data_IF_830220370142
#
_entry.id   IF_830220370142
#
_cell.length_a   1.000
_cell.length_b   1.000
_cell.length_c   1.000
_cell.angle_alpha   90.00
_cell.angle_beta   90.00
_cell.angle_gamma   90.00
#
_symmetry.space_group_name_H-M   'P 1'
#
loop_
_entity.id
_entity.type
_entity.pdbx_description
1 polymer ?
#
# COMPACT_ATOMS: atom_id res chain seq x y z
N UNK A 1 -13.97 13.54 -16.48
CA UNK A 1 -13.27 12.76 -16.33
C UNK A 1 -12.01 13.58 -14.91
N UNK A 2 -12.26 14.67 -15.17
CA UNK A 2 -11.12 15.43 -13.62
C UNK A 2 -12.09 15.48 -12.35
N UNK A 3 -13.78 15.37 -12.30
CA UNK A 3 -15.03 15.51 -11.57
C UNK A 3 -13.79 14.32 -10.45
N UNK A 4 -14.20 12.94 -11.05
CA UNK A 4 -13.67 11.68 -10.48
C UNK A 4 -12.36 11.43 -9.45
N UNK A 5 -11.53 12.48 -10.30
CA UNK A 5 -9.51 11.96 -9.24
C UNK A 5 -9.74 13.53 -8.31
N UNK A 6 -10.73 14.44 -8.27
CA UNK A 6 -10.52 15.12 -7.02
C UNK A 6 -11.51 14.69 -5.58
N UNK A 7 -12.32 13.21 -6.10
CA UNK A 7 -13.24 13.36 -4.98
C UNK A 7 -12.67 12.41 -4.17
N UNK A 8 -11.65 11.60 -4.16
CA UNK A 8 -10.74 10.44 -4.01
C UNK A 8 -10.27 11.51 -2.54
N UNK A 9 -9.54 12.19 -2.83
CA UNK A 9 -8.64 13.06 -1.66
C UNK A 9 -9.60 13.84 -0.90
N UNK A 10 -11.04 14.05 -1.35
CA UNK A 10 -11.88 15.07 -0.46
C UNK A 10 -13.03 13.77 -0.11
N UNK A 11 -12.93 12.78 -0.05
CA UNK A 11 -13.85 11.72 0.65
C UNK A 11 -12.97 11.43 2.20
N UNK A 12 -11.31 11.28 2.01
CA UNK A 12 -10.12 10.75 3.18
C UNK A 12 -10.47 12.28 4.04
N UNK A 13 -11.13 13.24 3.64
CA UNK A 13 -11.07 14.65 4.88
C UNK A 13 -12.50 14.48 5.43
N UNK A 14 -12.36 14.33 6.50
CA UNK A 14 -13.85 14.30 7.31
C UNK A 14 -14.09 16.00 7.65
N UNK A 15 -13.42 17.08 6.96
CA UNK A 15 -13.64 18.14 7.00
C UNK A 15 -14.81 18.19 5.61
N UNK A 16 -15.19 17.57 5.07
CA UNK A 16 -16.22 17.51 4.35
C UNK A 16 -17.95 16.88 4.28
N UNK A 17 -17.86 16.12 5.75
CA UNK A 17 -18.76 15.75 6.60
C UNK A 17 -20.26 15.78 5.61
N UNK A 18 -19.36 14.29 4.61
CA UNK A 18 -20.48 13.52 3.54
C UNK A 18 -20.75 12.01 4.56
N UNK A 19 -21.94 12.00 4.22
CA UNK A 19 -22.93 10.90 4.68
C UNK A 19 -22.12 9.87 4.00
N UNK A 20 -22.07 9.60 2.86
CA UNK A 20 -21.49 8.52 2.21
C UNK A 20 -20.36 8.94 0.68
N UNK A 21 -19.40 8.23 0.79
CA UNK A 21 -18.30 8.43 -0.17
C UNK A 21 -18.26 7.31 -1.43
N UNK A 22 -18.53 7.52 -2.51
CA UNK A 22 -18.47 6.79 -3.86
C UNK A 22 -16.82 7.08 -4.15
N UNK A 23 -16.32 6.22 -4.38
CA UNK A 23 -14.71 6.62 -5.34
C UNK A 23 -14.73 5.42 -6.66
N UNK A 24 -14.70 5.98 -7.68
CA UNK A 24 -14.67 5.13 -8.87
C UNK A 24 -12.90 5.15 -9.40
N UNK A 25 -12.62 3.77 -9.05
CA UNK A 25 -11.16 3.45 -9.35
C UNK A 25 -10.21 2.18 -9.67
N UNK A 26 -9.51 2.78 -10.34
CA UNK A 26 -8.62 0.89 -11.20
C UNK A 26 -7.47 0.38 -10.09
N UNK A 27 -7.80 1.37 -9.12
CA UNK A 27 -6.30 1.25 -7.52
C UNK A 27 -5.23 1.01 -8.80
N UNK A 28 -4.29 0.06 -8.77
CA UNK A 28 -3.07 -0.23 -9.39
C UNK A 28 -3.37 -0.74 -10.89
N UNK A 29 -4.59 -1.57 -11.40
CA UNK A 29 -4.72 -1.98 -11.96
C UNK A 29 -4.88 -1.02 -13.62
N UNK A 30 -4.98 -1.95 -14.52
CA UNK A 30 -5.18 -1.23 -15.47
C UNK A 30 -6.66 -0.19 -15.86
N UNK A 31 -6.54 0.68 -16.58
CA UNK A 31 -8.14 1.26 -16.99
C UNK A 31 -9.53 0.09 -17.49
N UNK A 32 -9.25 -0.63 -17.79
CA UNK A 32 -10.06 -1.79 -17.74
C UNK A 32 -10.65 -1.91 -16.50
N UNK A 33 -9.82 -2.58 -15.52
CA UNK A 33 -10.14 -3.22 -14.18
C UNK A 33 -11.09 -1.63 -13.44
N UNK A 34 -11.80 -1.01 -13.43
CA UNK A 34 -12.38 -0.24 -12.55
C UNK A 34 -13.10 -0.95 -11.54
N UNK A 35 -13.12 -0.55 -10.42
CA UNK A 35 -14.13 -1.03 -9.25
C UNK A 35 -14.29 0.05 -8.74
N UNK A 36 -15.55 0.10 -7.23
CA UNK A 36 -16.01 1.19 -7.00
C UNK A 36 -16.28 0.45 -5.39
N UNK A 37 -15.49 1.67 -4.88
CA UNK A 37 -14.91 1.76 -3.12
C UNK A 37 -16.24 2.56 -3.22
N UNK A 38 -16.77 2.00 -1.67
CA UNK A 38 -18.04 3.21 -0.83
C UNK A 38 -16.96 3.59 0.27
N UNK A 39 -17.25 4.42 1.38
CA UNK A 39 -16.96 5.42 2.24
C UNK A 39 -18.03 4.88 3.28
N UNK A 40 -18.03 5.17 4.78
CA UNK A 40 -18.62 6.07 5.55
C UNK A 40 -18.04 6.86 6.00
N UNK A 41 -19.83 7.93 6.79
CA UNK A 41 -19.46 9.10 7.29
C UNK A 41 -17.81 9.23 8.15
N UNK A 42 -17.55 8.24 8.83
CA UNK A 42 -16.16 8.20 9.33
C UNK A 42 -14.95 8.20 8.77
N UNK A 43 -15.23 8.02 7.09
CA UNK A 43 -13.99 7.92 6.25
C UNK A 43 -13.62 6.58 5.99
N UNK A 44 -13.93 5.74 6.32
CA UNK A 44 -13.73 4.54 6.27
C UNK A 44 -14.15 3.39 5.26
N UNK A 45 -13.40 2.53 4.72
CA UNK A 45 -14.44 1.84 3.83
C UNK A 45 -15.52 0.59 4.48
N UNK A 46 -16.88 0.86 3.61
CA UNK A 46 -18.31 -0.13 4.71
C UNK A 46 -17.46 -1.26 4.73
N UNK A 47 -18.84 -2.01 5.52
CA UNK A 47 -17.53 -3.49 6.01
C UNK A 47 -18.64 -4.27 4.81
N UNK A 48 -17.91 -5.56 4.54
CA UNK A 48 -18.39 -6.75 3.70
C UNK A 48 -19.70 -6.90 3.72
N UNK A 49 -20.23 -6.83 5.11
CA UNK A 49 -22.11 -6.94 5.27
C UNK A 49 -22.61 -5.81 4.63
N UNK A 50 -21.98 -4.81 4.80
CA UNK A 50 -22.51 -3.10 3.95
C UNK A 50 -22.45 -4.02 2.45
N UNK A 51 -21.41 -3.68 2.00
CA UNK A 51 -21.18 -4.17 0.37
C UNK A 51 -22.17 -4.99 -0.48
N UNK A 52 -22.45 -6.35 0.77
CA UNK A 52 -23.45 -7.47 0.11
C UNK A 52 -24.54 -6.73 0.37
N UNK A 53 -25.10 -6.20 1.12
CA UNK A 53 -26.25 -5.18 1.49
C UNK A 53 -26.75 -4.85 -0.26
N UNK A 54 -25.77 -3.87 -0.62
CA UNK A 54 -25.68 -2.93 -1.65
C UNK A 54 -25.89 -3.98 -2.82
N UNK A 55 -25.09 -4.88 -2.73
CA UNK A 55 -25.05 -5.84 -4.12
C UNK A 55 -26.34 -6.76 -4.38
N UNK A 56 -26.74 -6.63 -3.34
CA UNK A 56 -28.20 -7.31 -3.14
C UNK A 56 -29.23 -7.04 -3.54
N UNK A 57 -29.29 -5.54 -3.50
CA UNK A 57 -29.79 -4.36 -3.80
C UNK A 57 -29.73 -3.90 -5.71
N UNK A 58 -28.67 -4.58 -6.23
CA UNK A 58 -28.40 -4.29 -7.75
C UNK A 58 -29.39 -5.20 -8.25
N UNK A 59 -30.37 -5.06 -9.10
CA UNK A 59 -31.09 -5.71 -10.39
C UNK A 59 -32.65 -5.35 -9.74
N UNK A 60 -32.71 -5.16 -8.22
CA UNK A 60 -34.16 -4.99 -8.00
C UNK A 60 -34.84 -3.89 -8.38
N UNK A 61 -36.21 -4.06 -8.39
CA UNK A 61 -36.97 -2.97 -8.81
C UNK A 61 -36.91 -2.01 -7.33
N UNK A 62 -36.28 -0.65 -8.08
CA UNK A 62 -36.21 0.95 -6.85
C UNK A 62 -37.49 1.43 -6.67
N UNK A 63 -37.69 1.90 -5.79
CA UNK A 63 -38.88 2.96 -5.34
C UNK A 63 -38.23 4.14 -5.75
N UNK A 64 -38.92 4.98 -6.72
CA UNK A 64 -38.49 6.23 -7.34
C UNK A 64 -38.94 7.06 -6.17
N UNK A 65 -38.26 8.17 -5.92
CA UNK A 65 -38.18 9.17 -5.06
C UNK A 65 -39.26 10.34 -5.84
N UNK A 66 -40.02 10.99 -5.09
CA UNK A 66 -40.50 12.08 -4.88
C UNK A 66 -39.84 13.11 -6.05
N UNK A 67 -40.16 13.65 -7.06
CA UNK A 67 -39.91 14.78 -7.62
C UNK A 67 -39.24 16.05 -6.47
N UNK A 68 -40.34 15.85 -5.93
CA UNK A 68 -39.37 17.42 -4.71
C UNK A 68 -38.24 16.49 -4.03
N UNK A 69 -38.09 15.51 -4.17
CA UNK A 69 -36.96 14.93 -3.27
C UNK A 69 -35.62 14.85 -3.74
N UNK A 70 -35.59 15.14 -5.35
CA UNK A 70 -34.82 15.07 -6.18
C UNK A 70 -33.41 15.77 -5.15
N UNK A 71 -32.03 15.28 -5.29
CA UNK A 71 -31.31 16.18 -4.28
C UNK A 71 -30.45 16.81 -5.82
N UNK A 72 -29.31 17.81 -5.75
CA UNK A 72 -28.74 18.61 -6.64
C UNK A 72 -27.14 18.59 -6.45
N UNK A 73 -26.73 18.23 -7.82
CA UNK A 73 -25.28 17.98 -7.61
C UNK A 73 -24.37 19.55 -7.28
N UNK A 74 -23.65 19.19 -7.23
CA UNK A 74 -22.93 20.45 -6.95
C UNK A 74 -21.09 20.30 -6.66
N UNK A 75 -20.54 20.70 -7.57
CA UNK A 75 -18.89 20.37 -7.93
C UNK A 75 -18.24 21.53 -6.96
N UNK A 76 -17.08 20.36 -6.34
CA UNK A 76 -16.47 21.06 -5.63
C UNK A 76 -15.10 21.48 -6.27
N UNK A 77 -14.87 22.92 -6.53
CA UNK A 77 -13.48 22.99 -6.93
C UNK A 77 -12.48 23.27 -6.23
N UNK A 78 -12.12 23.45 -4.77
CA UNK A 78 -11.16 23.72 -3.93
C UNK A 78 -10.28 22.04 -3.30
N UNK A 79 -11.09 20.64 -3.59
CA UNK A 79 -10.88 19.70 -3.47
C UNK A 79 -9.80 19.47 -3.77
N UNK A 80 -8.73 19.81 -4.88
CA UNK A 80 -7.33 19.41 -4.80
C UNK A 80 -6.62 20.32 -3.57
N UNK A 81 -6.65 21.62 -3.31
CA UNK A 81 -6.19 22.70 -2.50
C UNK A 81 -5.92 21.91 -0.82
N UNK A 82 -7.10 21.56 -0.71
CA UNK A 82 -7.78 20.72 0.55
C UNK A 82 -6.56 19.88 0.95
N UNK A 83 -6.93 18.67 -0.37
CA UNK A 83 -6.02 17.51 -0.21
C UNK A 83 -4.40 18.22 0.39
N UNK A 84 -3.93 18.59 -0.36
CA UNK A 84 -2.43 19.40 -0.70
C UNK A 84 -2.57 19.98 0.45
N UNK A 85 -3.25 20.91 1.29
CA UNK A 85 -3.02 21.15 2.51
C UNK A 85 -2.73 20.33 3.61
N UNK A 86 -3.64 19.37 3.45
CA UNK A 86 -3.85 18.48 4.43
C UNK A 86 -1.96 17.64 4.42
N UNK A 87 -1.74 17.05 2.82
CA UNK A 87 -0.55 16.77 3.05
C UNK A 87 0.70 17.44 3.59
N UNK A 88 1.01 18.83 3.02
CA UNK A 88 1.63 19.58 3.78
C UNK A 88 2.05 19.14 5.32
N UNK A 89 0.55 19.61 5.93
CA UNK A 89 0.09 19.47 7.49
C UNK A 89 1.32 18.33 8.26
N UNK A 90 1.06 16.95 6.94
CA UNK A 90 1.21 15.62 7.67
C UNK A 90 2.90 16.20 7.79
N UNK A 91 4.19 16.98 7.15
CA UNK A 91 5.49 16.93 6.95
C UNK A 91 5.36 17.74 8.25
N UNK A 92 6.90 17.32 9.29
CA UNK A 92 7.63 18.40 10.40
C UNK A 92 7.44 19.50 10.00
N UNK A 93 6.59 19.81 11.41
CA UNK A 93 6.67 21.90 11.60
C UNK A 93 8.08 22.17 11.34
N UNK A 94 8.69 23.26 10.50
CA UNK A 94 9.53 23.88 10.00
C UNK A 94 11.05 23.14 8.93
N UNK A 95 10.29 22.07 8.99
CA UNK A 95 11.08 21.16 7.79
C UNK A 95 10.66 21.56 6.33
N UNK A 96 11.95 21.93 5.74
CA UNK A 96 11.56 21.57 4.13
C UNK A 96 12.51 20.86 3.32
N UNK A 97 11.90 20.97 2.09
CA UNK A 97 12.84 19.69 1.26
C UNK A 97 14.14 20.86 0.01
N UNK A 98 14.57 22.07 1.12
CA UNK A 98 15.35 23.08 0.10
C UNK A 98 16.67 22.37 -0.40
N UNK A 99 16.95 21.99 -1.34
CA UNK A 99 18.17 21.46 -2.23
C UNK A 99 18.07 20.11 -2.59
N UNK A 100 16.58 19.12 -2.19
CA UNK A 100 16.25 18.12 -2.33
C UNK A 100 15.93 17.64 -3.68
N UNK A 101 16.24 16.81 -4.81
CA UNK A 101 15.92 16.59 -5.69
C UNK A 101 15.13 15.42 -5.92
N UNK A 102 14.05 15.54 -6.49
CA UNK A 102 12.75 14.26 -6.18
C UNK A 102 12.26 13.90 -7.41
N UNK A 103 12.40 12.61 -7.65
CA UNK A 103 11.54 12.59 -8.91
C UNK A 103 9.95 11.47 -9.05
N UNK A 104 9.12 12.20 -8.97
CA UNK A 104 7.79 11.51 -8.71
C UNK A 104 7.05 11.12 -9.86
N UNK A 105 6.89 9.45 -9.87
CA UNK A 105 5.94 8.78 -10.73
C UNK A 105 4.46 9.03 -10.07
N UNK A 106 3.60 9.68 -10.65
CA UNK A 106 2.23 9.60 -10.51
C UNK A 106 1.18 9.18 -11.36
N UNK A 107 1.68 8.05 -12.15
CA UNK A 107 1.11 6.32 -12.72
C UNK A 107 0.37 7.07 -13.92
N UNK A 108 0.23 8.40 -14.16
CA UNK A 108 -0.88 9.04 -14.71
C UNK A 108 -2.37 8.96 -14.38
N UNK A 109 -2.36 8.63 -12.84
CA UNK A 109 -3.28 8.80 -11.66
C UNK A 109 -4.04 9.85 -11.37
N UNK A 110 -4.07 9.64 -9.96
CA UNK A 110 -5.10 10.61 -9.07
C UNK A 110 -4.31 11.61 -8.16
N UNK A 111 -2.88 11.42 -8.29
CA UNK A 111 -1.77 12.47 -7.64
C UNK A 111 -0.81 13.15 -8.97
N UNK A 112 -1.50 12.96 -10.15
CA UNK A 112 -0.71 14.07 -11.03
C UNK A 112 -0.17 15.47 -11.34
N UNK A 113 -1.51 16.05 -10.06
CA UNK A 113 -1.06 17.76 -10.09
C UNK A 113 -0.80 17.68 -8.74
N UNK A 114 -2.01 16.96 -7.55
CA UNK A 114 -1.48 17.33 -6.14
C UNK A 114 0.32 16.63 -5.56
N UNK A 115 0.93 15.53 -6.26
CA UNK A 115 2.00 15.37 -5.51
C UNK A 115 3.25 16.13 -6.20
N UNK A 116 3.44 16.97 -7.09
CA UNK A 116 4.57 16.98 -7.55
C UNK A 116 4.17 18.77 -7.18
N UNK A 117 3.00 19.41 -7.08
CA UNK A 117 2.73 20.71 -6.00
C UNK A 117 3.01 20.60 -4.96
N UNK A 118 2.91 19.25 -4.11
CA UNK A 118 3.23 18.97 -2.40
C UNK A 118 4.83 19.31 -2.47
N UNK A 119 5.52 18.52 -3.31
CA UNK A 119 7.39 18.50 -2.75
C UNK A 119 7.86 19.99 -3.24
N UNK A 120 7.10 20.43 -4.80
CA UNK A 120 7.46 21.96 -4.95
C UNK A 120 6.93 22.80 -3.76
N UNK A 121 5.47 23.03 -3.51
CA UNK A 121 5.59 24.17 -2.05
C UNK A 121 6.54 23.63 -0.99
N UNK A 122 6.79 22.82 -0.50
CA UNK A 122 7.96 22.34 0.52
C UNK A 122 9.58 22.94 0.45
N UNK A 123 9.37 22.90 -1.40
CA UNK A 123 11.17 23.45 -1.83
C UNK A 123 11.74 21.86 -2.15
N UNK A 124 11.20 21.34 -2.73
CA UNK A 124 11.64 20.64 -3.50
C UNK A 124 12.67 20.72 -5.03
N UNK A 125 13.37 20.24 -5.61
CA UNK A 125 13.77 20.35 -7.08
C UNK A 125 12.63 19.11 -7.75
N UNK A 126 11.36 19.00 -8.34
CA UNK A 126 10.78 17.85 -8.52
C UNK A 126 11.20 17.80 -10.02
N UNK A 127 11.21 16.53 -10.48
CA UNK A 127 10.97 15.60 -11.91
C UNK A 127 9.92 14.85 -12.15
N UNK A 128 8.79 15.79 -12.30
CA UNK A 128 7.33 14.94 -12.17
C UNK A 128 7.33 13.87 -13.80
N UNK A 129 7.15 12.31 -13.61
CA UNK A 129 6.58 11.48 -14.42
C UNK A 129 5.11 10.92 -14.57
N UNK A 130 4.59 10.55 -15.49
CA UNK A 130 3.53 9.75 -15.00
C UNK A 130 2.50 10.93 -14.81
N UNK A 131 2.55 11.95 -15.30
CA UNK A 131 1.69 13.07 -14.95
C UNK A 131 0.85 13.55 -16.42
N UNK A 132 0.64 13.20 -17.20
CA UNK A 132 -0.20 13.10 -18.44
C UNK A 132 -1.45 12.22 -18.59
N UNK A 133 -2.55 12.15 -17.91
CA UNK A 133 -3.07 11.38 -17.62
C UNK A 133 -4.62 11.37 -19.03
N UNK A 134 -4.45 10.79 -19.65
CA UNK A 134 -4.81 10.65 -21.38
C UNK A 134 -6.51 9.97 -20.77
N UNK A 135 -6.55 9.08 -19.81
CA UNK A 135 -7.82 8.16 -19.69
C UNK A 135 -7.75 6.55 -19.72
N UNK A 136 -6.52 6.24 -20.62
CA UNK A 136 -6.15 4.90 -20.73
C UNK A 136 -5.27 4.40 -20.17
N UNK A 137 -3.80 5.53 -20.05
CA UNK A 137 -3.05 5.20 -19.79
C UNK A 137 -2.18 4.88 -18.07
N UNK A 138 -3.70 4.21 -17.30
CA UNK A 138 -2.98 4.89 -15.84
C UNK A 138 -2.11 3.97 -15.59
N UNK A 139 -1.24 3.66 -14.82
CA UNK A 139 -0.81 2.25 -14.34
C UNK A 139 0.16 1.55 -15.60
N UNK A 140 0.56 2.30 -16.64
CA UNK A 140 0.55 1.66 -17.85
C UNK A 140 2.55 1.93 -17.69
N UNK A 141 2.92 0.84 -17.48
CA UNK A 141 4.50 1.07 -17.66
C UNK A 141 4.87 2.13 -16.55
N UNK A 142 4.94 2.67 -15.26
CA UNK A 142 4.94 3.53 -14.64
C UNK A 142 4.06 2.87 -13.25
N UNK A 143 4.48 4.30 -12.37
CA UNK A 143 4.29 3.93 -11.12
C UNK A 143 4.56 3.03 -10.30
N UNK A 144 4.07 2.63 -9.02
CA UNK A 144 4.38 1.87 -8.26
C UNK A 144 4.51 0.13 -8.58
N UNK A 145 3.72 0.10 -9.12
CA UNK A 145 3.78 -1.47 -9.76
C UNK A 145 4.66 -1.86 -10.66
N UNK A 146 5.13 -0.37 -11.64
CA UNK A 146 6.23 -0.57 -12.71
C UNK A 146 7.61 0.20 -12.69
N UNK A 147 8.38 0.45 -11.28
CA UNK A 147 8.61 1.56 -11.26
C UNK A 147 10.06 1.72 -11.83
N UNK A 148 10.63 1.04 -13.12
CA UNK A 148 11.25 1.19 -13.71
C UNK A 148 12.00 2.49 -14.69
N UNK A 149 11.11 3.07 -14.77
CA UNK A 149 11.03 3.99 -15.78
C UNK A 149 11.19 5.24 -14.82
N UNK A 150 10.99 4.96 -13.68
CA UNK A 150 11.13 6.38 -12.62
C UNK A 150 12.76 5.97 -12.26
N UNK A 151 12.86 4.77 -11.44
CA UNK A 151 14.41 4.26 -11.08
C UNK A 151 15.38 4.89 -12.35
N UNK A 152 15.22 5.12 -13.45
CA UNK A 152 15.81 5.17 -14.61
C UNK A 152 16.21 6.75 -14.67
N UNK A 153 15.19 7.31 -14.66
CA UNK A 153 15.22 9.10 -14.05
C UNK A 153 15.89 9.74 -12.82
N UNK A 154 15.78 8.72 -11.64
CA UNK A 154 16.64 8.59 -10.52
C UNK A 154 17.99 9.39 -10.84
N UNK A 155 18.78 8.16 -11.21
CA UNK A 155 19.89 7.92 -11.98
C UNK A 155 20.35 8.53 -13.11
N UNK A 156 19.43 9.03 -14.15
CA UNK A 156 19.74 10.10 -14.98
C UNK A 156 19.62 11.33 -15.13
N UNK A 157 18.90 12.01 -13.60
CA UNK A 157 19.00 13.14 -13.13
C UNK A 157 19.34 13.41 -12.30
N UNK A 158 20.03 12.82 -11.25
CA UNK A 158 20.99 12.21 -10.07
C UNK A 158 20.27 12.93 -9.64
N UNK A 159 19.05 12.29 -9.22
CA UNK A 159 18.07 12.57 -8.15
C UNK A 159 18.46 12.50 -6.24
N UNK A 160 17.58 12.64 -5.46
CA UNK A 160 18.01 12.13 -4.20
C UNK A 160 17.30 10.85 -4.11
N UNK A 161 15.87 11.10 -4.76
CA UNK A 161 15.23 10.15 -4.75
C UNK A 161 13.70 9.98 -5.64
N UNK A 162 13.39 8.97 -5.36
CA UNK A 162 12.51 8.62 -6.54
C UNK A 162 11.18 8.24 -5.45
N UNK A 163 9.76 8.65 -5.79
CA UNK A 163 8.41 8.35 -5.30
C UNK A 163 7.62 7.77 -6.32
N UNK A 164 7.31 6.65 -6.56
CA UNK A 164 6.24 6.21 -7.54
C UNK A 164 5.09 6.33 -6.92
N UNK A 165 3.66 6.39 -6.79
CA UNK A 165 2.54 6.38 -6.58
C UNK A 165 1.93 5.59 -7.30
N UNK A 166 0.79 4.67 -6.82
CA UNK A 166 -0.23 4.02 -7.93
C UNK A 166 -1.44 4.55 -8.52
N UNK A 167 -2.39 4.33 -9.32
CA UNK A 167 -3.42 5.14 -9.99
C UNK A 167 -4.37 5.80 -9.28
N UNK A 168 -4.25 5.37 -7.97
CA UNK A 168 -5.34 6.19 -6.63
C UNK A 168 -4.35 7.01 -5.76
N UNK A 169 -3.43 6.86 -5.72
CA UNK A 169 -2.06 7.45 -5.00
C UNK A 169 -2.62 6.92 -3.43
N UNK A 170 -2.82 5.73 -3.34
CA UNK A 170 -2.69 5.03 -1.74
C UNK A 170 -1.74 4.47 -1.86
N UNK A 171 -1.35 3.23 -2.53
CA UNK A 171 0.50 3.03 -2.07
C UNK A 171 1.56 3.97 -2.95
N UNK A 172 2.76 3.64 -2.55
CA UNK A 172 4.10 3.82 -2.50
C UNK A 172 5.14 2.94 -3.24
N UNK A 173 5.59 3.11 -3.65
CA UNK A 173 7.15 2.60 -3.64
C UNK A 173 8.55 3.82 -3.87
N UNK A 174 8.95 3.33 -3.19
CA UNK A 174 10.69 4.38 -3.37
C UNK A 174 11.79 3.68 -3.84
N UNK A 175 12.38 4.69 -4.94
CA UNK A 175 13.89 4.53 -5.55
C UNK A 175 14.73 5.44 -4.81
N UNK A 176 16.14 4.75 -4.28
CA UNK A 176 16.68 5.22 -3.85
C UNK A 176 18.16 6.04 -4.98
N UNK A 177 18.97 6.66 -4.19
CA UNK A 177 20.11 7.82 -5.69
C UNK A 177 20.71 6.94 -6.66
N UNK A 178 20.92 5.83 -6.30
CA UNK A 178 21.10 4.50 -6.85
C UNK A 178 20.39 3.51 -8.07
N UNK A 179 18.84 4.27 -7.94
CA UNK A 179 18.07 3.58 -8.90
C UNK A 179 17.21 2.44 -7.87
N UNK A 180 17.71 1.95 -7.08
CA UNK A 180 17.40 0.44 -6.47
C UNK A 180 15.86 0.65 -5.92
N UNK A 181 15.27 -0.11 -5.89
CA UNK A 181 13.73 -0.24 -5.25
C UNK A 181 13.59 -0.47 -3.99
N UNK A 182 12.60 0.47 -2.98
CA UNK A 182 12.61 -0.14 -1.73
C UNK A 182 10.69 -0.51 -1.66
N UNK A 183 10.37 -1.58 -0.83
CA UNK A 183 8.93 -1.77 -0.61
C UNK A 183 8.54 -1.38 0.60
N UNK A 184 6.92 -1.22 0.70
CA UNK A 184 6.28 -0.83 1.24
C UNK A 184 7.14 -1.05 2.92
N UNK A 185 7.72 -2.39 3.04
CA UNK A 185 8.27 -2.94 4.58
C UNK A 185 9.12 -2.28 4.92
N UNK A 186 10.27 -1.33 3.59
CA UNK A 186 11.38 -0.79 4.11
C UNK A 186 11.04 0.54 4.58
N UNK A 187 9.94 1.10 4.19
CA UNK A 187 9.06 2.42 4.02
C UNK A 187 8.27 2.56 5.72
N UNK A 188 7.99 1.29 6.25
CA UNK A 188 7.28 1.06 7.39
C UNK A 188 8.31 1.14 8.59
N UNK A 189 9.64 0.23 8.12
CA UNK A 189 10.63 0.13 9.02
C UNK A 189 11.01 1.44 9.34
N UNK A 190 11.25 2.52 8.37
CA UNK A 190 11.93 3.63 8.77
C UNK A 190 11.04 4.60 9.25
N UNK A 191 9.67 4.47 9.32
CA UNK A 191 8.71 5.73 10.16
C UNK A 191 8.31 4.81 11.22
N UNK A 192 8.50 3.76 11.73
CA UNK A 192 8.23 2.55 12.72
C UNK A 192 9.49 3.34 13.61
N UNK A 193 10.65 3.02 13.44
CA UNK A 193 11.65 3.51 13.90
C UNK A 193 11.61 4.46 14.50
N UNK A 194 11.82 5.95 13.78
CA UNK A 194 11.50 7.22 13.80
C UNK A 194 10.75 7.73 14.91
N UNK A 195 9.53 6.87 14.54
CA UNK A 195 7.74 7.49 15.70
C UNK A 195 7.87 6.59 16.70
N UNK A 196 9.12 5.55 17.02
CA UNK A 196 9.40 4.90 18.27
C UNK A 196 10.07 6.00 18.97
N UNK A 197 10.98 6.54 18.28
CA UNK A 197 12.26 7.43 18.82
C UNK A 197 11.56 8.86 19.30
N UNK A 198 10.55 9.25 18.42
CA UNK A 198 9.73 10.56 18.84
C UNK A 198 9.08 10.39 19.47
N UNK A 199 8.98 8.93 20.38
CA UNK A 199 7.23 8.92 21.51
C UNK A 199 6.30 8.85 20.34
N UNK A 200 6.30 9.02 19.31
CA UNK A 200 4.64 8.82 18.03
C UNK A 200 4.26 7.81 18.38
N UNK A 201 4.95 6.67 17.81
CA UNK A 201 4.37 5.63 17.85
C UNK A 201 3.29 4.81 18.70
N UNK A 202 2.29 4.95 18.43
CA UNK A 202 1.16 4.25 19.65
C UNK A 202 0.68 2.74 19.71
N UNK A 203 0.69 2.26 20.80
CA UNK A 203 0.88 1.17 21.23
C UNK A 203 2.21 -0.33 21.47
N UNK A 204 3.08 0.96 20.46
CA UNK A 204 4.21 0.48 20.97
C UNK A 204 4.62 -0.96 19.79
N UNK A 205 3.89 -0.70 18.76
CA UNK A 205 3.95 -1.26 17.46
C UNK A 205 3.27 -1.01 16.22
N UNK A 206 3.38 -2.13 15.23
CA UNK A 206 2.28 -2.11 14.00
C UNK A 206 1.89 -2.98 13.42
N UNK A 207 0.70 -2.63 12.49
CA UNK A 207 -0.03 -3.69 12.10
C UNK A 207 0.06 -4.06 10.84
N UNK A 208 0.38 -4.94 10.16
CA UNK A 208 1.07 -5.71 8.52
C UNK A 208 0.41 -6.28 8.42
N UNK A 209 0.53 -7.29 7.04
CA UNK A 209 0.09 -8.40 6.71
C UNK A 209 0.74 -9.65 6.68
N UNK A 210 0.36 -10.62 6.51
CA UNK A 210 1.03 -11.45 6.67
C UNK A 210 2.12 -12.20 5.64
N UNK A 211 1.88 -11.15 4.51
CA UNK A 211 2.94 -10.89 3.24
C UNK A 211 3.99 -10.17 3.75
N UNK A 212 4.12 -9.21 4.90
CA UNK A 212 5.71 -8.52 5.45
C UNK A 212 6.52 -9.61 6.05
N UNK A 213 7.75 -9.25 5.25
CA UNK A 213 8.97 -9.63 5.37
C UNK A 213 9.52 -10.32 6.95
N UNK A 214 10.01 -11.46 6.64
CA UNK A 214 10.59 -11.72 8.02
C UNK A 214 11.90 -10.82 8.89
N UNK A 215 12.23 -10.09 7.60
CA UNK A 215 13.54 -9.45 8.25
C UNK A 215 13.28 -7.86 8.71
N UNK A 216 11.58 -7.72 8.14
CA UNK A 216 11.06 -6.37 9.12
C UNK A 216 10.72 -6.61 10.54
N UNK A 217 10.37 -7.98 11.07
CA UNK A 217 9.88 -8.10 12.41
C UNK A 217 11.39 -8.12 12.89
N UNK A 218 12.02 -8.81 12.66
CA UNK A 218 13.46 -8.87 13.36
C UNK A 218 13.74 -7.74 13.50
N UNK A 219 14.13 -6.60 12.52
CA UNK A 219 14.35 -5.54 12.75
C UNK A 219 13.54 -4.58 13.99
N UNK A 220 12.10 -4.62 13.55
CA UNK A 220 11.16 -4.17 15.26
C UNK A 220 11.67 -4.49 16.04
N UNK A 221 11.77 -5.87 16.20
CA UNK A 221 11.91 -6.70 17.46
C UNK A 221 13.01 -6.24 18.47
N UNK A 222 13.96 -6.04 17.22
CA UNK A 222 15.67 -5.58 18.04
C UNK A 222 15.25 -4.01 18.51
N UNK A 223 14.48 -3.07 18.22
CA UNK A 223 13.79 -2.04 18.61
C UNK A 223 12.93 -1.63 19.78
N UNK A 224 12.17 -2.72 20.41
CA UNK A 224 11.03 -3.26 20.88
C UNK A 224 9.94 -2.54 20.55
N UNK A 225 9.48 -2.87 18.93
CA UNK A 225 8.71 -2.71 18.49
C UNK A 225 7.93 -3.51 17.90
N UNK A 226 6.57 -4.11 18.38
CA UNK A 226 6.08 -5.09 18.04
C UNK A 226 5.24 -5.16 16.42
N UNK A 227 5.27 -6.59 15.51
CA UNK A 227 4.56 -6.43 14.80
C UNK A 227 3.89 -7.20 14.35
N UNK A 228 2.23 -7.17 14.36
CA UNK A 228 1.35 -8.08 14.48
C UNK A 228 0.64 -8.18 12.97
N UNK A 229 0.83 -9.25 12.36
CA UNK A 229 0.19 -9.52 11.38
C UNK A 229 -1.15 -10.02 10.90
N UNK A 230 -1.78 -9.46 10.08
CA UNK A 230 -3.55 -9.82 9.81
C UNK A 230 -3.01 -10.19 8.80
N UNK A 231 -4.72 -10.59 8.03
CA UNK A 231 -4.70 -11.42 6.69
C UNK A 231 -4.64 -10.30 5.50
N UNK A 232 -4.85 -10.62 4.34
CA UNK A 232 -3.90 -9.38 3.00
C UNK A 232 -5.45 -8.67 2.64
N UNK A 233 -5.12 -8.01 3.04
CA UNK A 233 -6.01 -6.61 2.57
C UNK A 233 -5.82 -5.04 3.59
N UNK A 234 -6.05 -4.32 3.27
CA UNK A 234 -6.11 -2.81 4.15
C UNK A 234 -6.86 -2.62 5.18
N UNK A 235 -8.31 -3.25 4.44
CA UNK A 235 -9.34 -3.16 5.75
C UNK A 235 -9.51 -4.39 7.05
N UNK A 236 -8.49 -5.20 7.12
CA UNK A 236 -8.11 -6.39 8.48
C UNK A 236 -6.41 -5.39 9.18
N UNK A 237 -6.10 -4.81 8.32
CA UNK A 237 -5.02 -3.74 9.05
C UNK A 237 -5.55 -2.43 9.21
N UNK A 238 -6.99 -2.20 9.04
CA UNK A 238 -6.78 -0.95 9.62
C UNK A 238 -8.16 -1.44 11.04
N UNK A 239 -8.55 -2.50 10.91
CA UNK A 239 -9.28 -2.89 11.69
C UNK A 239 -8.51 -3.75 13.19
N UNK A 240 -7.52 -3.72 12.61
CA UNK A 240 -6.25 -4.40 13.82
C UNK A 240 -5.99 -3.42 14.30
N UNK A 241 -5.32 -2.34 13.81
CA UNK A 241 -5.15 -0.97 14.16
C UNK A 241 -6.47 -0.35 15.34
N UNK A 242 -6.83 -0.48 15.04
CA UNK A 242 -8.06 0.21 15.75
C UNK A 242 -8.57 -0.55 17.07
N UNK A 243 -8.51 -1.44 16.69
CA UNK A 243 -8.41 -2.90 18.15
C UNK A 243 -6.95 -2.36 18.97
N UNK A 244 -5.90 -2.49 18.56
CA UNK A 244 -4.79 -2.63 19.24
C UNK A 244 -4.67 -1.08 19.70
N UNK A 245 -4.94 -0.28 19.15
CA UNK A 245 -4.27 1.09 19.40
C UNK A 245 -3.14 1.54 18.66
N UNK A 246 -2.78 1.03 17.45
CA UNK A 246 -1.44 1.20 16.96
C UNK A 246 -2.15 2.20 15.65
N UNK A 247 -1.28 3.22 15.75
CA UNK A 247 -1.13 4.72 14.53
C UNK A 247 -0.54 4.28 13.20
N UNK A 248 0.22 2.93 12.96
CA UNK A 248 0.85 2.61 12.18
C UNK A 248 0.57 1.53 11.84
N UNK A 249 0.43 1.23 10.30
CA UNK A 249 0.14 -0.18 9.82
C UNK A 249 0.12 -0.20 8.20
N UNK A 250 0.66 -1.20 7.84
CA UNK A 250 0.05 -1.41 5.98
C UNK A 250 0.58 -2.59 5.44
N UNK A 251 0.87 -3.04 4.28
CA UNK A 251 1.25 -3.82 3.64
C UNK A 251 3.18 -3.19 2.54
N UNK A 252 3.32 -4.81 2.52
CA UNK A 252 4.76 -4.57 1.76
C UNK A 252 4.33 -4.15 -0.04
N UNK A 253 3.25 -4.08 -0.20
CA UNK A 253 2.97 -3.80 -1.44
C UNK A 253 2.68 -2.02 -1.70
N UNK A 254 3.22 -1.38 -0.08
CA UNK A 254 3.19 -0.04 -0.55
C UNK A 254 2.24 0.75 0.08
N UNK A 255 1.15 0.22 0.71
CA UNK A 255 -0.04 0.61 0.91
C UNK A 255 0.10 0.43 2.58
N UNK A 256 0.13 2.25 2.85
CA UNK A 256 0.84 2.44 4.23
C UNK A 256 -0.43 3.35 5.00
N UNK A 257 -0.44 2.96 5.96
CA UNK A 257 -1.69 3.82 6.63
C UNK A 257 -1.35 4.53 8.02
N UNK A 258 -1.34 5.77 8.19
CA UNK A 258 -0.69 6.21 9.45
C UNK A 258 -2.33 7.23 10.15
N UNK A 259 -2.89 6.90 10.79
CA UNK A 259 -4.30 6.92 11.43
C UNK A 259 -4.58 8.28 11.65
N UNK A 260 -3.63 8.57 12.18
CA UNK A 260 -2.98 10.50 12.65
C UNK A 260 -2.99 11.32 11.85
N UNK A 261 -3.03 10.67 10.35
CA UNK A 261 -2.88 11.53 9.34
C UNK A 261 -4.26 11.52 7.78
N UNK A 262 -4.89 9.85 7.89
CA UNK A 262 -5.60 9.33 7.12
C UNK A 262 -5.97 8.54 7.70
N UNK A 263 -7.28 7.60 7.06
CA UNK A 263 -8.30 6.88 7.80
C UNK A 263 -7.77 5.33 6.46
N UNK A 264 -6.98 5.85 5.89
CA UNK A 264 -6.19 4.90 4.58
C UNK A 264 -5.21 5.17 3.85
N UNK A 265 -4.45 3.90 3.66
CA UNK A 265 -3.38 4.45 2.75
C UNK A 265 -3.11 5.60 1.52
N UNK A 266 -1.66 6.01 1.88
CA UNK A 266 -1.95 7.58 1.40
C UNK A 266 -0.39 7.61 0.93
N UNK A 267 0.04 6.85 -0.54
CA UNK A 267 1.19 7.02 -0.10
C UNK A 267 2.34 8.36 -0.72
N UNK A 268 1.42 9.48 -0.63
CA UNK A 268 2.42 10.97 -0.64
C UNK A 268 2.66 11.41 0.91
N UNK A 269 1.51 10.67 1.88
CA UNK A 269 2.22 11.27 3.05
C UNK A 269 2.97 10.20 3.78
N UNK A 270 2.94 8.94 3.23
CA UNK A 270 3.95 8.27 3.31
C UNK A 270 5.63 8.52 3.09
N UNK A 271 5.36 8.88 1.67
CA UNK A 271 6.27 9.55 1.22
C UNK A 271 7.44 10.47 1.67
N UNK A 272 6.55 11.73 2.32
CA UNK A 272 6.38 12.91 2.93
C UNK A 272 7.37 12.35 4.10
N UNK A 273 6.92 11.63 5.12
CA UNK A 273 7.81 11.00 6.10
C UNK A 273 9.11 10.16 5.90
N UNK A 274 9.26 9.65 5.33
CA UNK A 274 10.40 8.52 4.42
C UNK A 274 11.47 10.06 4.47
N UNK A 275 10.80 11.38 3.26
CA UNK A 275 11.73 12.39 3.28
C UNK A 275 11.91 13.57 4.18
N UNK A 276 11.47 13.04 5.60
CA UNK A 276 11.57 13.63 6.69
C UNK A 276 12.73 13.14 7.45
N UNK A 277 12.52 11.58 7.02
CA UNK A 277 14.11 11.14 7.80
C UNK A 277 15.11 11.36 7.04
N UNK A 278 14.97 11.40 5.95
CA UNK A 278 16.36 11.48 5.76
C UNK A 278 16.75 13.18 5.94
N UNK A 279 16.35 14.05 6.26
CA UNK A 279 16.49 15.66 6.39
C UNK A 279 16.69 15.19 7.69
N UNK A 280 16.06 14.52 8.85
CA UNK A 280 16.39 14.42 10.66
C UNK A 280 17.58 13.72 10.50
N UNK A 281 18.16 12.87 10.06
CA UNK A 281 19.28 11.74 10.22
C UNK A 281 20.49 12.26 9.30
N UNK A 282 19.94 13.28 8.77
CA UNK A 282 21.31 13.61 7.59
C UNK A 282 21.80 12.47 6.73
N UNK A 283 21.05 11.54 6.39
CA UNK A 283 21.08 10.67 5.84
C UNK A 283 21.12 10.41 4.47
N UNK A 284 21.62 9.34 3.84
CA UNK A 284 21.20 9.58 2.02
C UNK A 284 19.84 8.43 2.04
N UNK A 285 19.11 8.69 0.81
CA UNK A 285 17.97 7.63 0.42
C UNK A 285 18.14 6.15 0.25
N UNK A 286 19.69 5.83 -0.24
CA UNK A 286 19.97 4.60 -0.33
C UNK A 286 20.07 3.91 1.24
N UNK A 287 20.51 4.57 2.11
CA UNK A 287 20.99 4.00 3.44
C UNK A 287 19.29 3.54 4.53
N UNK A 288 18.40 4.66 3.88
CA UNK A 288 17.48 4.67 4.66
C UNK A 288 16.45 3.55 3.37
N UNK A 289 16.44 3.83 2.52
CA UNK A 289 15.53 2.65 1.69
C UNK A 289 16.21 1.28 2.25
N UNK A 290 17.17 0.87 2.59
CA UNK A 290 17.45 -0.81 2.66
C UNK A 290 18.06 -0.48 4.81
N UNK A 291 16.93 -0.40 5.63
CA UNK A 291 16.85 -0.21 6.51
C UNK A 291 17.12 -1.67 7.73
N UNK A 292 16.91 -2.25 6.66
CA UNK A 292 17.01 -3.96 7.19
C UNK A 292 17.35 -4.81 6.08
N UNK A 293 17.93 -5.94 5.95
CA UNK A 293 17.99 -6.60 4.95
C UNK A 293 17.04 -7.40 4.67
N UNK A 294 15.90 -7.63 3.67
CA UNK A 294 15.35 -8.65 3.71
C UNK A 294 15.60 -10.09 3.37
N UNK A 295 14.55 -10.74 4.46
CA UNK A 295 14.83 -12.34 4.04
C UNK A 295 14.58 -12.74 2.65
N UNK A 296 15.25 -13.79 1.89
CA UNK A 296 15.07 -13.94 1.18
C UNK A 296 13.58 -15.05 0.84
N UNK A 297 12.63 -14.40 -0.08
CA UNK A 297 11.27 -14.36 0.19
C UNK A 297 10.71 -15.59 -1.49
N UNK A 298 10.66 -16.46 -1.25
CA UNK A 298 10.01 -17.18 -2.78
C UNK A 298 8.39 -17.42 -2.48
N UNK A 299 7.55 -16.86 -3.86
CA UNK A 299 6.18 -16.90 -3.63
C UNK A 299 6.28 -18.01 -5.28
N UNK A 300 5.21 -19.34 -5.00
CA UNK A 300 4.48 -19.51 -6.27
C UNK A 300 2.76 -20.18 -5.86
N UNK A 301 2.56 -20.22 -7.26
CA UNK A 301 1.23 -20.39 -7.16
C UNK A 301 0.84 -21.70 -8.19
N UNK A 302 -0.34 -22.59 -7.08
CA UNK A 302 -0.53 -24.08 -7.73
C UNK A 302 -1.57 -23.52 -7.84
N UNK A 303 -2.49 -24.41 -8.99
CA UNK A 303 -3.54 -24.36 -9.65
C UNK A 303 -4.36 -25.79 -9.22
N UNK A 304 -5.58 -25.88 -8.91
CA UNK A 304 -6.55 -27.26 -8.49
C UNK A 304 -7.84 -27.14 -8.52
N UNK A 305 -8.25 -28.04 -9.32
CA UNK A 305 -9.67 -28.24 -9.76
C UNK A 305 -10.34 -27.84 -8.56
N UNK A 306 -11.72 -27.19 -9.47
CA UNK A 306 -12.77 -26.22 -8.67
C UNK A 306 -13.45 -27.31 -8.14
N UNK A 307 -13.86 -27.56 -6.56
CA UNK A 307 -14.91 -27.74 -5.61
C UNK A 307 -13.77 -29.29 -4.78
N UNK A 308 -12.24 -28.94 -5.53
CA UNK A 308 -10.87 -30.35 -4.12
C UNK A 308 -11.15 -29.14 -3.52
N UNK A 309 -10.30 -29.97 -2.35
CA UNK A 309 -9.61 -29.29 -1.29
C UNK A 309 -8.38 -29.81 -0.79
N UNK A 310 -7.25 -29.46 -2.11
CA UNK A 310 -6.03 -30.30 -2.03
C UNK A 310 -5.36 -29.98 -0.35
N UNK A 311 -5.69 -28.90 0.44
CA UNK A 311 -4.81 -28.62 1.91
C UNK A 311 -5.43 -29.73 3.19
N UNK A 312 -6.48 -30.24 2.38
CA UNK A 312 -6.92 -31.58 3.20
C UNK A 312 -6.27 -32.91 3.41
N UNK A 313 -5.66 -33.04 1.97
CA UNK A 313 -5.45 -34.09 1.28
C UNK A 313 -3.94 -34.93 2.53
N UNK A 314 -3.84 -35.90 3.29
CA UNK A 314 -2.90 -36.48 4.14
C UNK A 314 -1.13 -36.08 3.72
N UNK A 315 -0.99 -36.47 2.43
CA UNK A 315 0.45 -36.63 1.87
C UNK A 315 0.82 -34.68 2.14
N UNK A 316 -0.33 -33.63 1.38
CA UNK A 316 -0.16 -32.30 1.20
C UNK A 316 0.06 -32.18 2.79
N UNK A 317 -0.75 -32.15 3.74
CA UNK A 317 -1.18 -31.85 5.01
C UNK A 317 0.47 -32.73 5.70
N UNK A 318 0.99 -34.18 5.33
CA UNK A 318 2.13 -34.03 5.48
C UNK A 318 3.59 -33.69 5.55
N UNK A 319 3.44 -32.87 3.64
CA UNK A 319 4.40 -32.29 3.13
C UNK A 319 4.31 -30.73 4.11
N UNK A 320 3.37 -30.21 4.58
CA UNK A 320 3.48 -29.09 4.83
C UNK A 320 4.10 -29.02 5.98
N UNK A 321 3.31 -29.83 7.30
CA UNK A 321 4.37 -29.88 8.48
C UNK A 321 5.81 -30.28 8.37
N UNK A 322 6.62 -31.23 7.46
CA UNK A 322 7.45 -30.92 7.06
C UNK A 322 8.41 -29.96 6.85
N UNK A 323 7.90 -29.10 5.95
CA UNK A 323 8.17 -28.19 5.28
C UNK A 323 8.69 -27.18 7.13
N UNK A 324 7.52 -27.25 7.52
CA UNK A 324 7.17 -25.78 8.94
C UNK A 324 8.17 -26.31 9.71
N UNK A 325 8.85 -27.81 9.68
CA UNK A 325 9.65 -28.08 10.84
C UNK A 325 11.18 -27.91 10.09
N UNK A 326 11.18 -28.15 8.94
CA UNK A 326 12.50 -27.28 8.44
C UNK A 326 12.96 -25.91 7.95
N UNK A 327 11.94 -25.52 8.29
CA UNK A 327 12.15 -23.57 8.69
C UNK A 327 11.95 -23.12 10.10
N UNK A 328 12.00 -24.05 11.15
CA UNK A 328 11.69 -23.82 12.33
C UNK A 328 12.96 -22.73 12.54
N UNK A 329 12.89 -21.37 13.36
CA UNK A 329 13.61 -20.96 13.94
C UNK A 329 14.61 -20.32 12.52
N UNK A 330 14.55 -20.36 11.79
CA UNK A 330 15.25 -19.56 10.20
C UNK A 330 14.49 -19.28 9.23
N UNK A 331 12.63 -19.69 8.88
CA UNK A 331 12.29 -18.73 7.75
C UNK A 331 10.89 -19.30 8.61
N UNK A 332 9.91 -19.06 7.65
CA UNK A 332 8.40 -19.08 7.21
C UNK A 332 7.76 -19.50 6.54
N UNK A 333 6.67 -20.10 6.50
CA UNK A 333 5.77 -21.12 5.69
C UNK A 333 4.33 -20.17 5.70
N UNK A 334 3.97 -19.52 4.50
CA UNK A 334 2.57 -19.00 4.33
C UNK A 334 2.05 -19.83 3.38
N UNK A 335 1.00 -20.21 3.36
CA UNK A 335 0.15 -21.10 2.64
C UNK A 335 -1.27 -21.19 2.50
N UNK A 336 -2.05 -20.08 1.44
CA UNK A 336 -2.98 -19.58 1.40
C UNK A 336 -4.04 -20.32 -0.15
N UNK A 337 -5.50 -20.27 -0.01
CA UNK A 337 -6.16 -20.50 -0.89
C UNK A 337 -6.75 -18.99 -1.61
N UNK A 338 -6.38 -18.75 -2.80
CA UNK A 338 -7.11 -17.41 -3.27
C UNK A 338 -8.27 -17.37 -3.34
N UNK A 339 -8.71 -15.89 -2.81
CA UNK A 339 -10.18 -15.71 -2.78
C UNK A 339 -10.83 -15.96 -4.20
N UNK A 340 -10.31 -15.78 -5.12
CA UNK A 340 -10.73 -15.32 -6.68
C UNK A 340 -10.61 -16.33 -7.51
N UNK A 341 -9.74 -17.16 -7.30
CA UNK A 341 -8.96 -18.22 -8.20
C UNK A 341 -8.76 -19.45 -7.47
N UNK A 342 -9.01 -20.69 -8.43
CA UNK A 342 -8.24 -21.68 -7.68
C UNK A 342 -7.50 -21.98 -7.74
N UNK A 343 -6.73 -21.46 -7.00
CA UNK A 343 -5.20 -21.67 -6.80
C UNK A 343 -4.74 -21.50 -5.13
N UNK A 344 -3.56 -22.20 -4.83
CA UNK A 344 -3.30 -22.13 -3.79
C UNK A 344 -1.62 -21.42 -3.82
N UNK A 345 -1.47 -20.35 -3.02
CA UNK A 345 -0.59 -19.53 -2.76
C UNK A 345 0.40 -20.25 -1.69
N UNK A 346 1.62 -20.04 -2.02
CA UNK A 346 3.06 -20.80 -1.01
C UNK A 346 3.97 -19.76 -0.92
N UNK A 347 3.95 -19.29 -0.13
CA UNK A 347 5.64 -17.98 0.29
C UNK A 347 5.92 -18.92 1.33
N UNK A 348 7.41 -18.76 1.45
CA UNK A 348 8.19 -19.67 2.14
C UNK A 348 9.40 -18.23 1.82
N UNK A 349 10.12 -17.89 2.98
CA UNK A 349 11.03 -17.20 3.89
C UNK A 349 11.86 -17.62 4.32
N UNK A 350 13.19 -17.90 3.75
CA UNK A 350 14.17 -18.66 4.66
C UNK A 350 15.42 -17.82 4.51
N UNK A 351 16.43 -17.59 5.16
CA UNK A 351 18.10 -16.68 5.09
C UNK A 351 18.88 -18.27 3.78
N UNK A 352 18.20 -19.46 3.97
CA UNK A 352 19.00 -20.58 3.07
C UNK A 352 17.95 -20.44 2.28
N UNK A 353 18.29 -19.94 0.70
CA UNK A 353 17.53 -19.76 -0.23
C UNK A 353 17.50 -21.03 -0.80
N UNK A 354 18.44 -21.91 -0.42
CA UNK A 354 18.10 -23.88 -1.35
C UNK A 354 17.01 -24.29 0.07
N UNK A 355 16.59 -24.10 0.88
CA UNK A 355 15.87 -24.33 1.91
C UNK A 355 14.17 -23.90 1.07
N UNK A 356 13.81 -22.64 0.10
CA UNK A 356 13.04 -21.96 -0.12
C UNK A 356 12.88 -23.14 -1.29
N UNK A 357 13.59 -23.13 -1.80
CA UNK A 357 13.66 -23.61 -3.48
C UNK A 357 13.33 -24.64 -3.42
N UNK A 358 13.56 -26.05 -2.65
CA UNK A 358 13.27 -27.61 -1.98
C UNK A 358 11.82 -27.90 -1.62
N UNK A 359 11.24 -26.91 -0.84
CA UNK A 359 10.11 -27.02 -0.07
C UNK A 359 9.18 -26.34 -1.42
N UNK A 360 9.14 -25.63 -2.52
CA UNK A 360 8.08 -24.64 -3.31
C UNK A 360 8.28 -25.92 -4.76
N UNK A 361 9.28 -26.45 -4.50
CA UNK A 361 9.79 -26.67 -6.30
C UNK A 361 9.31 -28.17 -6.76
N UNK A 362 8.91 -29.18 -5.55
CA UNK A 362 7.88 -30.50 -5.75
C UNK A 362 6.67 -30.64 -5.72
N UNK A 363 6.06 -30.01 -6.74
CA UNK A 363 4.70 -30.22 -6.85
C UNK A 363 4.51 -31.87 -7.02
N UNK A 364 4.28 -33.07 -5.99
CA UNK A 364 4.06 -34.46 -6.50
C UNK A 364 3.56 -34.80 -8.24
N UNK A 365 4.15 -34.86 -9.42
CA UNK A 365 4.56 -35.78 -10.09
C UNK A 365 3.26 -36.64 -9.79
N UNK A 366 2.00 -37.09 -10.16
CA UNK A 366 1.58 -38.56 -10.03
C UNK A 366 1.77 -39.57 -10.45
N UNK A 367 2.73 -40.31 -9.88
CA UNK A 367 3.27 -41.46 -10.06
C UNK A 367 2.06 -42.80 -11.14
N UNK A 368 2.34 -42.60 -12.26
CA UNK A 368 2.09 -43.22 -13.13
C UNK A 368 1.25 -44.64 -12.58
#
# INVERSE_FOLDING_TARGET
GQIRRQRQMCIRDSSMRADLGIMISASHNSHEDNGIKFFGPDGFKLSDDAEQKIEDLIGKELKNVDLIDIGRAKRIEDGLFRYVERVKSSFPSGMRLDGMKVVIDCANGAGYRAAPEVLWELGADVIPIGVNPNGTNINKNCGSTEPQSAAEAVVSHGADVGICLDGDADRITLIDSEGNIADGDQIMGVIASRWSEDGLLTGSGIATTVMSNLGLERFLNQRGISMERTQVGDRYVVEHMRKSGFNLGGEQSGHIIMSDFSTTGDGLIAGLQFLAEIIRSDSNSKDLARIFEPVPQLLKSASYQTGSDPLSKPNVVKAIKAAELNLEGNGRLLIRKSGTEPLIRVMAESEDEDLSLIHISEPTRPSR
#
